data_IF_563197055541
#
_entry.id   IF_563197055541
#
_cell.length_a   1.000
_cell.length_b   1.000
_cell.length_c   1.000
_cell.angle_alpha   90.00
_cell.angle_beta   90.00
_cell.angle_gamma   90.00
#
_symmetry.space_group_name_H-M   'P 1'
#
loop_
_entity.id
_entity.type
_entity.pdbx_description
1 polymer ?
#
# COMPACT_ATOMS: atom_id res chain seq x y z
N UNK A 1 9.35 -30.49 18.25
CA UNK A 1 9.60 -29.45 18.24
C UNK A 1 8.93 -28.51 18.27
N UNK A 2 9.38 -27.62 19.42
CA UNK A 2 8.04 -27.23 20.56
C UNK A 2 7.47 -26.06 19.49
N UNK A 3 6.35 -25.85 19.99
CA UNK A 3 5.23 -25.23 18.61
C UNK A 3 5.96 -23.95 19.14
N UNK A 4 6.14 -23.09 18.17
CA UNK A 4 6.57 -21.39 18.69
C UNK A 4 5.20 -20.80 19.15
N UNK A 5 5.41 -19.85 20.14
CA UNK A 5 4.41 -19.29 20.73
C UNK A 5 4.17 -18.10 19.72
N UNK A 6 2.54 -18.44 18.79
CA UNK A 6 2.37 -17.67 17.78
C UNK A 6 1.30 -16.82 18.85
N UNK A 7 1.61 -15.61 18.59
CA UNK A 7 0.92 -14.51 19.16
C UNK A 7 -0.45 -14.51 18.95
N UNK A 8 -1.35 -15.22 17.86
CA UNK A 8 -2.48 -15.79 17.98
C UNK A 8 -2.18 -17.35 18.09
N UNK A 9 -2.67 -18.23 19.18
CA UNK A 9 -2.10 -19.29 19.34
C UNK A 9 -3.11 -20.23 17.81
N UNK A 10 -2.66 -20.90 17.49
CA UNK A 10 -3.24 -22.01 16.72
C UNK A 10 -4.88 -22.41 16.88
N UNK A 11 -4.80 -23.02 18.11
CA UNK A 11 -5.96 -23.83 19.34
C UNK A 11 -5.79 -22.83 20.20
N UNK A 12 -7.00 -22.19 20.53
CA UNK A 12 -7.26 -21.51 21.24
C UNK A 12 -7.11 -22.20 23.06
N UNK A 13 -7.52 -23.40 23.09
CA UNK A 13 -7.54 -24.16 24.08
C UNK A 13 -8.03 -25.59 24.10
N UNK A 14 -7.95 -26.84 24.75
CA UNK A 14 -8.65 -27.59 24.39
C UNK A 14 -9.36 -28.09 25.76
N UNK A 15 -10.40 -28.45 25.58
CA UNK A 15 -11.79 -28.83 26.14
C UNK A 15 -10.96 -30.54 26.42
N UNK A 16 -10.96 -31.17 27.67
CA UNK A 16 -10.55 -32.40 28.44
C UNK A 16 -11.19 -32.85 29.05
N UNK A 17 -11.80 -33.94 29.26
CA UNK A 17 -12.33 -34.35 30.61
C UNK A 17 -11.55 -35.37 30.77
N UNK A 18 -11.36 -35.91 32.39
CA UNK A 18 -10.60 -36.62 33.14
C UNK A 18 -11.82 -37.85 32.35
N UNK A 19 -12.84 -38.34 32.47
CA UNK A 19 -13.50 -39.19 32.30
C UNK A 19 -14.88 -39.09 31.62
N UNK A 20 -15.34 -40.01 30.67
CA UNK A 20 -16.05 -39.76 30.05
C UNK A 20 -17.08 -40.98 29.41
N UNK A 21 -18.05 -41.37 29.58
CA UNK A 21 -18.69 -42.75 29.09
C UNK A 21 -19.82 -42.22 28.07
N UNK A 22 -19.82 -42.60 26.98
CA UNK A 22 -21.01 -42.12 25.64
C UNK A 22 -21.74 -43.34 25.76
N UNK A 23 -22.71 -43.81 25.53
CA UNK A 23 -23.76 -44.68 24.95
C UNK A 23 -22.99 -46.36 25.59
N UNK A 24 -22.23 -46.31 26.80
CA UNK A 24 -21.74 -47.14 27.55
C UNK A 24 -20.60 -47.35 27.07
N UNK A 25 -19.54 -46.51 26.13
CA UNK A 25 -18.54 -46.88 25.95
C UNK A 25 -17.77 -45.46 26.10
N UNK A 26 -16.37 -45.96 26.79
CA UNK A 26 -15.03 -44.98 27.50
C UNK A 26 -14.10 -44.43 26.78
N UNK A 27 -14.54 -43.26 26.73
CA UNK A 27 -13.97 -42.37 25.73
C UNK A 27 -12.97 -41.18 26.77
N UNK A 28 -12.06 -41.72 27.44
CA UNK A 28 -10.96 -41.25 28.29
C UNK A 28 -9.50 -40.68 27.53
N UNK A 29 -9.10 -39.95 27.85
CA UNK A 29 -7.91 -39.50 27.43
C UNK A 29 -8.23 -38.51 26.05
N UNK A 30 -7.13 -38.51 25.23
CA UNK A 30 -7.34 -37.49 23.80
C UNK A 30 -8.69 -38.13 23.25
N UNK A 31 -9.04 -39.23 23.62
CA UNK A 31 -10.51 -39.23 23.06
C UNK A 31 -11.53 -38.36 22.88
N UNK A 32 -11.75 -37.21 23.99
CA UNK A 32 -12.93 -36.78 24.62
C UNK A 32 -12.10 -35.10 24.46
N UNK A 33 -10.97 -34.52 24.00
CA UNK A 33 -10.70 -34.06 23.89
C UNK A 33 -11.53 -33.35 22.42
N UNK A 34 -11.69 -32.38 22.64
CA UNK A 34 -12.29 -31.17 22.03
C UNK A 34 -11.40 -30.03 21.70
N UNK A 35 -11.07 -29.31 20.69
CA UNK A 35 -10.17 -27.74 20.36
C UNK A 35 -11.48 -26.91 20.72
N UNK A 36 -10.96 -26.10 21.00
CA UNK A 36 -12.13 -24.79 21.38
C UNK A 36 -11.75 -24.31 20.12
N UNK A 37 -13.02 -23.82 19.51
CA UNK A 37 -13.77 -23.06 18.03
C UNK A 37 -12.43 -22.07 18.28
N UNK A 38 -11.80 -21.46 17.20
CA UNK A 38 -11.53 -20.32 16.83
C UNK A 38 -11.62 -19.49 15.50
N UNK A 39 -13.15 -19.07 16.15
CA UNK A 39 -13.46 -17.93 14.86
C UNK A 39 -12.86 -16.49 14.80
N UNK A 40 -12.51 -16.69 13.81
CA UNK A 40 -11.15 -15.40 13.52
C UNK A 40 -12.65 -13.89 13.01
N UNK A 41 -12.95 -13.45 14.00
CA UNK A 41 -13.71 -12.23 13.74
C UNK A 41 -13.46 -11.15 13.02
N UNK A 42 -12.05 -11.00 12.45
CA UNK A 42 -11.64 -10.03 12.50
C UNK A 42 -11.56 -9.37 10.87
N UNK A 43 -11.84 -10.71 9.75
CA UNK A 43 -11.65 -10.72 8.44
C UNK A 43 -12.80 -9.82 8.34
N UNK A 44 -12.55 -9.14 6.79
CA UNK A 44 -13.10 -8.08 6.43
C UNK A 44 -13.17 -8.84 4.83
N UNK A 45 -14.43 -9.36 4.07
CA UNK A 45 -14.35 -9.44 3.13
C UNK A 45 -13.80 -8.17 1.86
N UNK A 46 -14.44 -7.29 2.30
CA UNK A 46 -14.61 -6.15 1.19
C UNK A 46 -13.15 -5.81 0.99
N UNK A 47 -12.22 -5.62 1.96
CA UNK A 47 -10.86 -5.65 1.51
C UNK A 47 -10.36 -6.41 0.05
N UNK A 48 -10.94 -7.68 0.14
CA UNK A 48 -10.05 -8.21 -0.75
C UNK A 48 -11.29 -7.65 -2.26
N UNK A 49 -12.58 -7.85 -2.34
CA UNK A 49 -13.43 -7.28 -3.41
C UNK A 49 -12.74 -5.93 -3.80
N UNK A 50 -12.58 -4.76 -2.66
CA UNK A 50 -11.98 -3.87 -3.17
C UNK A 50 -10.75 -3.02 -3.94
N UNK A 51 -10.13 -4.16 -3.45
CA UNK A 51 -8.34 -4.40 -4.30
C UNK A 51 -8.38 -5.04 -5.50
N UNK A 52 -9.35 -6.32 -5.49
CA UNK A 52 -9.19 -6.73 -6.75
C UNK A 52 -10.22 -6.71 -7.99
N UNK A 53 -10.92 -5.19 -7.65
CA UNK A 53 -11.41 -4.35 -8.28
C UNK A 53 -10.72 -3.03 -9.23
N UNK A 54 -9.47 -3.37 -8.44
CA UNK A 54 -9.09 -2.24 -9.24
C UNK A 54 -8.08 -2.19 -10.52
N UNK A 55 -7.30 -1.41 -11.03
CA UNK A 55 -6.38 -1.26 -11.70
C UNK A 55 -5.28 -2.40 -11.67
N UNK A 56 -4.50 -2.03 -10.50
CA UNK A 56 -2.87 -2.55 -9.85
C UNK A 56 -4.09 -3.79 -9.62
N UNK A 57 -5.13 -3.81 -8.75
CA UNK A 57 -4.74 -5.10 -8.05
C UNK A 57 -5.61 -6.42 -8.95
N UNK A 58 -6.19 -6.44 -10.14
CA UNK A 58 -7.21 -7.56 -10.16
C UNK A 58 -6.74 -8.73 -10.43
N UNK A 59 -5.27 -8.69 -10.35
CA UNK A 59 -4.41 -10.13 -10.84
C UNK A 59 -4.12 -10.63 -9.27
N UNK A 60 -4.79 -10.17 -7.96
CA UNK A 60 -4.59 -10.77 -6.74
C UNK A 60 -5.44 -12.18 -6.29
N UNK A 61 -6.27 -12.37 -7.32
CA UNK A 61 -6.88 -13.87 -7.49
C UNK A 61 -6.00 -14.66 -7.92
N UNK A 62 -5.12 -15.12 -8.80
CA UNK A 62 -3.67 -15.71 -9.51
C UNK A 62 -2.83 -15.84 -8.59
N UNK A 63 -2.71 -15.44 -7.18
CA UNK A 63 -1.77 -15.43 -6.10
C UNK A 63 -1.89 -17.17 -5.60
N UNK A 64 -0.88 -18.14 -5.87
CA UNK A 64 -0.88 -18.79 -4.94
C UNK A 64 -0.33 -19.40 -3.69
N UNK A 65 0.48 -18.23 -3.48
CA UNK A 65 1.52 -18.21 -2.09
C UNK A 65 2.79 -18.80 -2.20
N UNK A 66 3.37 -19.10 -3.50
CA UNK A 66 4.81 -20.25 -3.98
C UNK A 66 6.19 -18.85 -3.28
N UNK A 67 6.24 -17.74 -2.81
CA UNK A 67 6.65 -16.97 -2.41
C UNK A 67 7.93 -16.62 -3.21
N UNK A 68 8.18 -16.71 -4.76
CA UNK A 68 9.23 -16.59 -5.59
C UNK A 68 9.31 -14.69 -5.47
N UNK A 69 8.43 -14.23 -5.45
CA UNK A 69 8.22 -12.70 -5.30
C UNK A 69 9.08 -12.28 -4.00
N UNK A 70 9.22 -12.77 -2.57
CA UNK A 70 9.54 -12.75 -1.48
C UNK A 70 10.82 -13.04 -1.95
N UNK A 71 11.04 -14.07 -2.24
CA UNK A 71 12.60 -14.46 -2.42
C UNK A 71 13.56 -13.77 -3.37
N UNK A 72 12.42 -13.37 -4.53
CA UNK A 72 13.53 -11.95 -5.56
C UNK A 72 13.85 -10.83 -5.00
N UNK A 73 12.78 -10.20 -3.84
CA UNK A 73 12.64 -9.14 -3.87
C UNK A 73 13.82 -9.07 -3.18
N UNK A 74 14.90 -7.47 -3.28
CA UNK A 74 16.33 -6.85 -3.10
C UNK A 74 15.63 -6.28 -1.73
N UNK A 75 14.43 -5.91 -1.51
CA UNK A 75 14.42 -5.27 -0.20
C UNK A 75 14.06 -6.18 1.13
N UNK A 76 13.97 -7.42 0.57
CA UNK A 76 14.02 -8.87 1.70
C UNK A 76 15.08 -8.11 2.57
N UNK A 77 16.49 -8.33 2.11
CA UNK A 77 17.89 -8.55 2.44
C UNK A 77 17.64 -7.24 3.74
N UNK A 78 17.26 -6.00 3.43
CA UNK A 78 17.40 -5.01 3.89
C UNK A 78 15.92 -4.65 5.24
N UNK A 79 15.06 -5.05 4.66
CA UNK A 79 13.59 -5.46 6.01
C UNK A 79 13.36 -6.62 5.92
N UNK A 80 13.94 -7.54 7.36
CA UNK A 80 13.49 -8.84 7.44
C UNK A 80 12.01 -8.95 7.36
N UNK A 81 10.48 -7.94 7.58
CA UNK A 81 9.45 -8.12 7.71
C UNK A 81 8.45 -7.77 6.07
N UNK A 82 9.56 -7.16 5.34
CA UNK A 82 9.46 -7.19 4.09
C UNK A 82 8.67 -8.76 3.30
N UNK A 83 7.62 -8.69 2.55
CA UNK A 83 7.47 -9.70 1.96
C UNK A 83 6.00 -9.27 0.96
N UNK A 84 6.48 -9.32 -0.16
CA UNK A 84 5.11 -9.03 -1.19
C UNK A 84 3.95 -10.21 -1.09
N UNK A 85 4.22 -11.52 -0.75
CA UNK A 85 3.44 -12.81 -0.66
C UNK A 85 2.98 -12.53 0.85
N UNK A 86 3.55 -11.99 1.77
CA UNK A 86 2.52 -11.98 3.08
C UNK A 86 1.51 -10.92 2.83
N UNK A 87 2.05 -9.64 2.34
CA UNK A 87 0.69 -8.56 2.28
C UNK A 87 0.02 -8.87 1.45
N UNK A 88 0.10 -9.59 0.29
CA UNK A 88 -0.98 -10.62 -0.86
C UNK A 88 -1.77 -11.39 0.17
N UNK A 89 -1.30 -12.13 1.01
CA UNK A 89 -1.96 -13.01 1.70
C UNK A 89 -3.00 -12.30 3.32
N UNK A 90 -2.88 -11.49 3.35
CA UNK A 90 -3.16 -10.66 4.83
C UNK A 90 -4.26 -9.70 3.47
N UNK A 91 -4.25 -9.46 2.52
CA UNK A 91 -5.13 -8.69 1.73
C UNK A 91 -6.35 -9.56 1.47
N UNK A 92 -6.12 -10.81 0.82
CA UNK A 92 -6.77 -11.80 0.50
C UNK A 92 -7.67 -12.57 1.99
N UNK A 93 -6.97 -12.33 2.95
CA UNK A 93 -7.94 -12.55 4.19
C UNK A 93 -8.75 -11.59 4.68
N UNK A 94 -8.39 -10.23 4.09
CA UNK A 94 -9.05 -9.19 4.89
C UNK A 94 -8.76 -8.42 6.26
N UNK A 95 -7.33 -9.26 6.61
CA UNK A 95 -6.10 -8.85 7.58
C UNK A 95 -6.15 -7.29 7.56
N UNK A 96 -6.91 -6.49 7.91
CA UNK A 96 -6.26 -4.72 8.16
C UNK A 96 -5.74 -4.68 9.16
N UNK A 97 -5.60 -5.86 10.44
CA UNK A 97 -4.63 -5.45 11.51
C UNK A 97 -3.67 -5.89 11.00
N UNK A 98 -2.99 -6.63 10.38
CA UNK A 98 -1.91 -7.28 9.99
C UNK A 98 -1.17 -6.47 8.96
N UNK A 99 -2.04 -5.42 8.09
CA UNK A 99 -1.58 -4.73 6.49
C UNK A 99 -1.12 -3.27 7.73
N UNK A 100 -1.95 -3.06 8.53
CA UNK A 100 -1.29 -1.73 9.04
C UNK A 100 -0.24 -2.28 10.05
N UNK A 101 0.13 -3.54 10.88
CA UNK A 101 1.20 -3.92 11.54
C UNK A 101 2.33 -3.57 10.55
N UNK A 102 2.30 -3.85 9.18
CA UNK A 102 3.42 -4.13 8.59
C UNK A 102 3.41 -2.47 7.56
N UNK A 103 2.60 -1.99 7.89
CA UNK A 103 3.07 -0.64 6.90
C UNK A 103 4.09 -0.10 6.76
N UNK A 104 5.25 0.13 7.74
CA UNK A 104 6.31 0.33 7.65
C UNK A 104 7.18 -0.35 6.60
N UNK A 105 6.96 -1.61 6.03
CA UNK A 105 7.07 -2.12 5.72
C UNK A 105 6.99 -2.39 4.45
N UNK A 106 5.46 -2.00 4.34
CA UNK A 106 4.89 -2.09 2.58
C UNK A 106 5.42 -1.18 1.81
N UNK A 107 6.06 0.22 2.52
CA UNK A 107 6.30 1.51 2.05
C UNK A 107 7.83 1.64 1.16
N UNK A 108 8.20 0.22 1.93
CA UNK A 108 9.56 0.46 1.38
C UNK A 108 9.65 -0.45 -0.11
N UNK A 109 8.52 -0.34 -0.91
CA UNK A 109 8.25 -0.80 -2.30
C UNK A 109 9.57 0.36 -3.21
N UNK A 110 10.19 -0.06 -3.80
CA UNK A 110 11.03 0.59 -4.99
C UNK A 110 10.78 0.72 -6.23
N UNK A 111 9.52 -0.31 -6.59
CA UNK A 111 8.85 -0.70 -7.94
C UNK A 111 9.75 -0.87 -8.60
N UNK A 112 10.97 -1.92 -8.48
CA UNK A 112 11.53 -2.43 -9.54
C UNK A 112 11.27 -4.33 -10.42
N UNK A 113 9.75 -4.23 -9.95
CA UNK A 113 9.12 -4.91 -11.15
C UNK A 113 10.10 -6.15 -10.86
N UNK A 114 10.89 -6.82 -10.55
CA UNK A 114 11.73 -8.56 -10.28
C UNK A 114 10.53 -9.25 -9.68
N UNK A 115 9.51 -8.92 -8.82
CA UNK A 115 8.95 -9.76 -8.42
C UNK A 115 7.39 -10.06 -9.46
N UNK A 116 7.12 -9.26 -10.40
CA UNK A 116 5.99 -9.45 -11.15
C UNK A 116 6.37 -10.15 -12.13
N UNK A 117 7.71 -9.81 -13.11
CA UNK A 117 8.42 -10.69 -14.01
C UNK A 117 8.87 -12.21 -13.51
N UNK A 118 8.73 -12.35 -11.78
CA UNK A 118 9.30 -13.37 -12.04
C UNK A 118 8.28 -14.88 -11.34
N UNK A 119 7.11 -13.51 -11.19
CA UNK A 119 5.58 -14.92 -10.97
C UNK A 119 5.47 -15.40 -11.79
N UNK A 120 5.35 -16.83 -11.16
CA UNK A 120 5.00 -18.14 -12.55
C UNK A 120 3.41 -17.96 -12.79
N UNK A 121 2.65 -17.31 -12.13
CA UNK A 121 1.09 -17.13 -11.91
C UNK A 121 0.88 -15.98 -12.90
N UNK A 122 1.93 -14.69 -13.38
CA UNK A 122 1.58 -14.07 -14.20
C UNK A 122 0.60 -12.88 -13.04
N UNK A 123 1.21 -12.78 -11.61
CA UNK A 123 0.40 -11.70 -10.64
C UNK A 123 1.20 -10.27 -11.01
N UNK A 124 0.81 -9.19 -11.12
CA UNK A 124 1.51 -8.05 -11.03
C UNK A 124 1.37 -7.43 -9.89
N UNK A 125 2.60 -8.26 -9.33
CA UNK A 125 2.95 -8.11 -7.43
C UNK A 125 2.86 -7.03 -7.19
N UNK A 126 3.98 -5.90 -8.02
CA UNK A 126 4.63 -4.58 -7.46
C UNK A 126 2.87 -4.11 -8.20
N UNK A 127 2.37 -4.02 -8.36
CA UNK A 127 0.85 -3.10 -8.60
C UNK A 127 0.06 -3.84 -7.43
N UNK A 128 0.00 -5.00 -7.21
CA UNK A 128 -0.73 -5.28 -6.12
C UNK A 128 -0.68 -4.78 -4.53
N UNK A 129 0.42 -4.71 -4.84
CA UNK A 129 1.43 -4.05 -3.65
C UNK A 129 1.14 -2.35 -3.95
N UNK A 130 1.25 -1.72 -4.81
CA UNK A 130 0.35 -0.58 -4.71
C UNK A 130 -1.17 -0.07 -4.20
N UNK A 131 -1.52 -1.78 -4.90
CA UNK A 131 -3.19 -1.06 -4.46
C UNK A 131 -3.49 -1.70 -3.26
N UNK A 132 -3.11 -2.28 -2.07
CA UNK A 132 -2.49 -2.58 -1.04
C UNK A 132 -2.50 -1.11 -0.07
N UNK A 133 -1.86 -0.39 -0.83
CA UNK A 133 -0.85 0.45 -0.11
C UNK A 133 -1.70 1.74 -0.56
N UNK A 134 -2.74 1.92 -1.43
CA UNK A 134 -4.15 2.90 -1.57
C UNK A 134 -4.73 2.56 -0.83
N UNK A 135 -5.36 1.48 -0.95
CA UNK A 135 -6.63 0.86 0.03
C UNK A 135 -6.27 1.70 1.64
N UNK A 136 -5.03 1.18 2.04
CA UNK A 136 -4.62 1.71 3.44
C UNK A 136 -4.64 3.29 3.64
N UNK A 137 -4.21 3.90 2.41
CA UNK A 137 -4.55 5.17 2.45
C UNK A 137 -6.19 6.00 2.23
N UNK A 138 -6.69 5.74 1.52
CA UNK A 138 -8.13 5.76 1.15
C UNK A 138 -8.83 5.71 1.92
N UNK A 139 -8.85 4.79 3.27
CA UNK A 139 -9.23 4.37 4.75
C UNK A 139 -8.90 4.77 5.77
N UNK A 140 -8.12 5.52 5.26
CA UNK A 140 -7.45 6.61 6.97
C UNK A 140 -6.25 5.75 7.43
N UNK A 141 -6.66 4.65 7.53
CA UNK A 141 -5.84 3.35 8.54
C UNK A 141 -4.55 3.25 8.84
N UNK A 142 -4.04 4.01 7.91
CA UNK A 142 -2.26 5.02 7.94
C UNK A 142 -2.22 6.41 7.83
N UNK A 143 -0.82 6.77 8.37
CA UNK A 143 -0.82 8.13 8.16
C UNK A 143 0.19 8.48 7.37
N UNK A 144 -0.51 9.20 6.43
CA UNK A 144 0.22 10.18 5.08
C UNK A 144 1.27 9.92 5.77
N UNK A 145 2.82 9.90 4.96
CA UNK A 145 4.23 10.28 4.98
C UNK A 145 4.28 11.47 4.29
N UNK A 146 5.36 11.90 4.16
CA UNK A 146 6.10 13.02 3.77
C UNK A 146 5.41 12.94 1.91
N UNK A 147 6.08 12.31 1.61
CA UNK A 147 6.11 11.58 0.31
C UNK A 147 4.76 11.77 0.21
N UNK A 148 4.02 10.80 0.26
CA UNK A 148 2.29 10.73 0.39
C UNK A 148 1.82 12.24 0.04
N UNK A 149 2.37 13.44 0.75
CA UNK A 149 1.58 14.67 1.02
C UNK A 149 2.55 15.62 -0.09
N UNK A 150 3.73 15.09 -0.75
CA UNK A 150 4.36 16.02 -1.41
C UNK A 150 3.65 15.60 -2.81
N UNK A 151 3.10 13.94 -3.07
CA UNK A 151 2.40 14.08 -4.37
C UNK A 151 1.43 14.07 -4.35
N UNK A 152 0.71 14.38 -3.91
CA UNK A 152 -1.17 15.36 -3.71
C UNK A 152 -0.50 16.36 -4.18
N UNK A 153 0.68 17.34 -3.22
CA UNK A 153 0.35 18.82 -3.64
C UNK A 153 1.39 18.63 -5.01
N UNK A 154 2.41 17.96 -5.41
CA UNK A 154 2.51 17.66 -6.94
C UNK A 154 1.50 18.08 -8.17
N UNK A 155 0.58 16.93 -7.81
CA UNK A 155 -0.58 16.38 -8.72
C UNK A 155 -1.49 17.72 -9.04
N UNK A 156 -1.91 18.04 -7.43
CA UNK A 156 -2.65 19.68 -7.43
C UNK A 156 -1.94 20.82 -8.43
N UNK A 157 -0.76 21.14 -7.61
CA UNK A 157 -0.25 21.50 -8.60
C UNK A 157 0.11 21.92 -10.38
N UNK A 158 0.20 20.46 -11.16
CA UNK A 158 -0.32 20.22 -12.38
C UNK A 158 -1.40 20.23 -13.06
N UNK A 159 -2.64 20.13 -12.04
CA UNK A 159 -3.80 20.05 -12.61
C UNK A 159 -4.46 21.36 -12.35
N UNK A 160 -4.15 22.50 -11.53
CA UNK A 160 -3.84 24.04 -11.56
C UNK A 160 -3.24 24.67 -12.78
N UNK A 161 -2.21 24.02 -12.76
CA UNK A 161 -1.16 24.80 -13.61
C UNK A 161 -1.05 24.94 -15.54
N UNK A 162 -1.79 23.63 -15.55
CA UNK A 162 -1.99 23.93 -16.77
C UNK A 162 -1.59 22.61 -17.78
N UNK A 163 -0.67 21.23 -16.99
CA UNK A 163 -0.50 20.17 -17.42
C UNK A 163 1.27 20.37 -16.93
N UNK A 164 1.54 21.76 -16.21
CA UNK A 164 3.05 21.76 -16.07
C UNK A 164 3.05 21.89 -15.01
N UNK A 165 4.37 22.15 -14.25
CA UNK A 165 4.98 21.93 -12.97
C UNK A 165 5.63 23.52 -12.84
N UNK A 166 4.61 24.30 -11.86
CA UNK A 166 5.49 25.75 -11.18
C UNK A 166 6.49 25.38 -9.99
N UNK A 167 7.67 25.81 -10.67
CA UNK A 167 8.42 25.63 -9.22
C UNK A 167 8.24 26.86 -8.28
N UNK A 168 7.23 28.07 -8.62
CA UNK A 168 7.49 28.81 -7.41
C UNK A 168 5.51 28.25 -6.59
N UNK A 169 4.99 27.70 -7.48
CA UNK A 169 3.52 27.29 -6.31
C UNK A 169 3.94 26.00 -5.92
N UNK A 170 4.57 25.08 -6.41
CA UNK A 170 5.18 23.70 -5.82
C UNK A 170 5.90 24.17 -4.65
N UNK A 171 7.09 24.83 -4.87
CA UNK A 171 7.48 25.35 -4.00
C UNK A 171 6.61 25.75 -2.56
N UNK A 172 6.32 27.30 -2.73
CA UNK A 172 5.13 27.89 -1.96
C UNK A 172 4.77 26.83 -1.29
N UNK A 173 3.92 25.70 -1.76
CA UNK A 173 3.00 24.60 -1.60
C UNK A 173 3.37 23.97 -0.44
N UNK A 174 4.60 23.14 -0.98
CA UNK A 174 5.74 22.46 -0.26
C UNK A 174 6.14 23.35 0.96
N UNK A 175 6.70 24.21 1.18
CA UNK A 175 6.97 25.37 2.31
C UNK A 175 6.30 25.15 2.79
N UNK A 176 4.67 25.94 2.73
CA UNK A 176 3.32 25.45 3.68
C UNK A 176 3.22 23.94 4.47
N UNK A 177 3.51 22.97 3.45
CA UNK A 177 3.70 21.50 3.97
C UNK A 177 4.78 21.12 4.92
N UNK A 178 5.59 22.16 5.44
CA UNK A 178 7.20 21.85 6.07
C UNK A 178 8.11 21.18 5.44
N UNK A 179 8.07 20.82 4.18
CA UNK A 179 9.42 20.31 3.62
C UNK A 179 10.39 21.25 3.23
N UNK A 180 9.98 22.87 2.85
CA UNK A 180 11.44 23.65 3.04
C UNK A 180 11.99 23.66 4.19
N UNK A 181 13.57 23.76 4.09
CA UNK A 181 14.16 24.13 4.73
C UNK A 181 15.27 25.35 4.07
N UNK A 182 14.87 25.99 3.08
CA UNK A 182 15.39 27.19 2.51
C UNK A 182 15.08 28.24 3.38
N UNK A 183 16.35 28.65 4.50
CA UNK A 183 16.90 30.09 5.02
C UNK A 183 16.18 30.86 4.05
N UNK A 184 16.30 32.53 4.30
CA UNK A 184 15.45 33.49 3.87
C UNK A 184 17.19 33.96 3.02
N UNK A 185 18.46 33.53 3.33
CA UNK A 185 19.31 33.85 2.32
C UNK A 185 19.60 33.25 1.08
N UNK A 186 18.98 31.49 1.36
CA UNK A 186 18.54 30.79 0.44
C UNK A 186 17.59 31.04 -0.64
N UNK A 187 16.61 31.51 -0.31
CA UNK A 187 15.71 32.55 -0.93
C UNK A 187 16.40 33.81 -1.89
N UNK A 188 16.89 34.60 -1.38
CA UNK A 188 17.27 35.72 -1.98
C UNK A 188 18.49 35.50 -2.73
N UNK A 189 19.47 34.49 -2.49
CA UNK A 189 20.42 33.73 -3.61
C UNK A 189 20.05 32.94 -5.26
N UNK A 190 18.65 32.05 -4.55
CA UNK A 190 18.18 31.66 -5.75
C UNK A 190 16.99 32.67 -6.47
N UNK A 191 16.69 33.46 -5.94
CA UNK A 191 15.70 34.32 -6.57
C UNK A 191 16.43 35.54 -7.38
N UNK A 192 17.73 35.50 -6.79
CA UNK A 192 19.05 36.30 -7.64
C UNK A 192 19.17 35.68 -8.78
N UNK A 193 19.68 34.18 -8.84
CA UNK A 193 19.95 33.68 -9.74
C UNK A 193 18.94 33.56 -11.20
N UNK A 194 17.63 33.42 -10.14
CA UNK A 194 16.33 33.14 -11.64
C UNK A 194 15.93 34.08 -12.31
N UNK A 195 16.81 35.31 -11.59
CA UNK A 195 16.26 37.31 -11.96
C UNK A 195 17.52 37.19 -13.10
N UNK A 196 19.00 36.84 -12.70
CA UNK A 196 19.63 36.80 -13.74
C UNK A 196 19.77 35.98 -15.36
N UNK A 197 18.92 34.97 -15.00
CA UNK A 197 18.78 33.43 -16.03
C UNK A 197 17.19 34.12 -17.36
N UNK A 198 16.97 34.93 -16.75
CA UNK A 198 15.40 35.18 -17.42
C UNK A 198 14.26 34.47 -17.31
N UNK A 199 14.25 33.54 -16.55
CA UNK A 199 13.72 32.36 -16.27
C UNK A 199 12.10 32.74 -15.28
N UNK A 200 12.16 34.20 -14.44
CA UNK A 200 10.99 34.90 -13.90
C UNK A 200 9.50 34.78 -14.82
N UNK A 201 9.99 34.73 -15.90
CA UNK A 201 8.51 35.41 -16.75
C UNK A 201 7.78 33.53 -16.71
N UNK A 202 8.85 32.80 -17.13
CA UNK A 202 7.99 31.13 -16.48
C UNK A 202 7.72 31.02 -15.53
N UNK A 203 8.15 31.49 -14.84
CA UNK A 203 8.12 31.40 -12.92
C UNK A 203 6.34 32.26 -12.85
N UNK A 204 6.42 33.16 -13.41
CA UNK A 204 4.90 33.92 -13.19
C UNK A 204 3.95 33.55 -14.17
N UNK A 205 4.19 33.35 -14.69
CA UNK A 205 3.01 32.72 -16.11
C UNK A 205 3.47 31.29 -16.10
N UNK A 206 3.60 30.13 -15.81
CA UNK A 206 3.68 28.87 -16.28
C UNK A 206 3.01 28.25 -17.90
N UNK A 207 3.28 28.35 -18.86
CA UNK A 207 3.29 27.70 -20.05
C UNK A 207 2.15 26.56 -19.79
N UNK A 208 1.07 26.86 -20.61
CA UNK A 208 -0.09 25.23 -20.63
C UNK A 208 0.25 24.44 -21.52
N UNK A 209 0.00 23.32 -20.82
CA UNK A 209 0.17 22.02 -22.09
C UNK A 209 -1.10 22.44 -23.23
N UNK A 210 -0.72 22.05 -24.55
CA UNK A 210 -1.44 22.18 -25.98
C UNK A 210 -2.59 21.52 -25.41
N UNK A 211 -3.74 22.18 -25.62
CA UNK A 211 -5.59 20.97 -25.41
C UNK A 211 -5.61 20.76 -23.85
N UNK A 212 -5.14 20.98 -23.14
CA UNK A 212 -5.10 20.80 -21.72
C UNK A 212 -6.39 20.76 -21.22
N UNK A 213 -7.11 21.62 -21.89
CA UNK A 213 -8.74 21.22 -20.97
C UNK A 213 -9.01 19.87 -21.43
N UNK A 214 -9.12 19.52 -22.58
CA UNK A 214 -9.19 17.83 -23.09
C UNK A 214 -8.33 16.87 -22.02
N UNK A 215 -7.46 17.21 -21.73
CA UNK A 215 -6.30 16.26 -20.99
C UNK A 215 -6.75 16.27 -19.74
N UNK A 216 -6.87 17.22 -18.91
CA UNK A 216 -7.88 17.35 -18.25
C UNK A 216 -8.82 16.49 -17.47
N UNK A 217 -9.86 17.03 -18.48
CA UNK A 217 -11.00 15.45 -18.31
C UNK A 217 -10.47 14.56 -18.34
N UNK A 218 -9.91 13.85 -18.59
CA UNK A 218 -9.24 12.54 -19.13
C UNK A 218 -8.71 12.07 -17.85
N UNK A 219 -7.62 13.14 -17.34
CA UNK A 219 -7.04 12.84 -15.98
C UNK A 219 -8.35 12.73 -15.15
N UNK A 220 -9.11 13.46 -15.00
CA UNK A 220 -10.06 13.75 -13.93
C UNK A 220 -11.08 12.66 -14.00
N UNK A 221 -11.40 11.75 -15.12
CA UNK A 221 -12.31 10.76 -15.10
C UNK A 221 -11.54 9.46 -14.78
N UNK A 222 -10.26 9.44 -14.99
CA UNK A 222 -9.06 8.17 -14.88
C UNK A 222 -9.01 8.03 -13.36
N UNK A 223 -8.85 9.35 -12.41
CA UNK A 223 -8.85 9.33 -11.41
C UNK A 223 -10.46 8.72 -10.32
N UNK A 224 -11.49 8.88 -10.91
CA UNK A 224 -12.73 8.00 -11.12
C UNK A 224 -12.99 7.04 -10.93
N UNK A 225 -12.43 6.63 -11.61
CA UNK A 225 -12.29 4.91 -12.35
C UNK A 225 -11.08 4.29 -12.28
N UNK A 226 -11.00 4.21 -10.85
CA UNK A 226 -9.79 3.31 -9.71
C UNK A 226 -10.61 2.25 -9.83
N UNK A 227 -11.81 1.71 -10.47
CA UNK A 227 -12.58 0.83 -10.81
C UNK A 227 -12.46 -0.10 -12.40
N UNK A 228 -11.76 -1.26 -12.37
CA UNK A 228 -11.79 -2.23 -13.51
C UNK A 228 -12.99 -1.87 -14.76
N UNK A 229 -12.34 -1.35 -15.84
CA UNK A 229 -13.64 -1.21 -16.78
C UNK A 229 -14.16 -2.37 -17.05
N UNK A 230 -15.79 -2.19 -17.18
CA UNK A 230 -16.68 -3.84 -17.76
C UNK A 230 -16.38 -4.25 -19.28
#
# INVERSE_FOLDING_TARGET
MPIPELEKPIIKGVIQKDKVIVDGVELDGTWNAFLIERTQTGYDPSVWDEIANTLEGYTISACWQCGTCTSGCTMREYDPNYSPRRFIDLARKGDKQGLIELQNSLWRCVSCQKCTHRCPKGVLVEEVVHAIHNYLLKHGLVKKDPGTVFDELFLETVMSNGGRISELTLGAASAKAGFLTLSLKDLIVMGGAMLRSGLVKDLLKPNKVKNWDRIKKVLEEAMQEEVLPE
#
